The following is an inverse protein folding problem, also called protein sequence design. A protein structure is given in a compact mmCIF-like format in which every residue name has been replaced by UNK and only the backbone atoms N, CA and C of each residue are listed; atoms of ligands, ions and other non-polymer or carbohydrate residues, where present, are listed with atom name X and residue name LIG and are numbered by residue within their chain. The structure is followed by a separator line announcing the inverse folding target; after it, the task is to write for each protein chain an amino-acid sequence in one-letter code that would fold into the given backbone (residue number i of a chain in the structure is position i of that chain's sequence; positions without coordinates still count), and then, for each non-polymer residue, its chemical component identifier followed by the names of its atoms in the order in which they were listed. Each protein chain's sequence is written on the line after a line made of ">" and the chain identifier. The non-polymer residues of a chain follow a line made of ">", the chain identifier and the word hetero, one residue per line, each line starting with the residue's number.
data_IF_302953075836
#
_entry.id   IF_302953075836
#
_cell.length_a   1.000
_cell.length_b   1.000
_cell.length_c   1.000
_cell.angle_alpha   90.00
_cell.angle_beta   90.00
_cell.angle_gamma   90.00
#
_symmetry.space_group_name_H-M   'P 1'
#
loop_
_entity.id
_entity.type
_entity.pdbx_description
1 polymer ?
#
# COMPACT_ATOMS: atom_id res chain seq x y z
N UNK A 1 -11.91 24.23 0.51
CA UNK A 1 -10.39 25.00 -0.62
C UNK A 1 -9.20 23.82 0.98
N UNK A 2 -8.57 23.13 0.60
CA UNK A 2 -7.81 22.82 0.94
C UNK A 2 -6.12 22.75 0.84
N UNK A 3 -5.84 23.80 1.44
CA UNK A 3 -4.88 24.00 1.91
C UNK A 3 -3.36 23.79 3.20
N UNK A 4 -3.33 22.49 2.51
CA UNK A 4 -2.29 21.81 2.95
C UNK A 4 -1.50 21.00 1.49
N UNK A 5 -0.03 21.52 1.80
CA UNK A 5 0.85 20.71 0.88
C UNK A 5 0.57 18.85 0.99
N UNK A 6 0.02 18.63 -0.12
CA UNK A 6 -0.30 17.52 -0.11
C UNK A 6 0.98 16.67 -0.57
N UNK A 7 1.57 15.95 0.74
CA UNK A 7 2.90 15.43 0.71
C UNK A 7 2.99 14.16 -0.89
N UNK A 8 4.16 14.28 -1.11
CA UNK A 8 4.22 13.14 -2.27
C UNK A 8 4.05 11.59 -2.07
N UNK A 9 4.10 10.76 -2.40
CA UNK A 9 4.30 9.37 -1.79
C UNK A 9 5.55 9.34 -1.34
N UNK A 10 6.84 9.70 -1.83
CA UNK A 10 8.21 9.52 -1.24
C UNK A 10 8.26 9.94 -0.17
N UNK A 11 7.74 11.95 0.23
CA UNK A 11 7.80 12.08 1.22
C UNK A 11 7.01 11.54 1.95
N UNK A 12 5.82 10.76 2.00
CA UNK A 12 4.85 9.82 3.01
C UNK A 12 5.97 8.64 3.62
N UNK A 13 6.86 8.16 2.26
CA UNK A 13 7.51 6.74 2.95
C UNK A 13 8.99 7.32 3.39
N UNK A 14 9.53 8.23 3.49
CA UNK A 14 10.52 8.88 4.04
C UNK A 14 10.67 9.04 5.49
N UNK A 15 9.10 9.53 5.52
CA UNK A 15 8.39 9.98 7.33
C UNK A 15 8.54 8.84 8.08
N UNK A 16 8.16 7.17 7.19
CA UNK A 16 7.84 6.56 8.07
C UNK A 16 9.11 5.98 9.09
N UNK A 17 8.82 5.59 10.04
CA UNK A 17 9.35 5.04 10.94
C UNK A 17 9.71 3.60 10.86
N UNK A 18 10.22 2.61 11.32
CA UNK A 18 10.69 1.31 11.15
C UNK A 18 9.51 0.05 11.19
N UNK A 19 8.86 0.49 11.83
CA UNK A 19 7.41 -0.51 11.97
C UNK A 19 6.59 0.01 10.91
N UNK A 20 6.20 1.37 10.67
CA UNK A 20 5.63 1.34 9.66
C UNK A 20 5.92 1.50 8.33
N UNK A 21 6.86 1.41 8.41
CA UNK A 21 7.62 1.03 6.83
C UNK A 21 7.43 -0.70 6.61
N UNK A 22 7.90 -1.58 7.70
CA UNK A 22 7.58 -3.32 7.74
C UNK A 22 6.29 -3.00 7.21
N UNK A 23 5.16 -2.54 7.88
CA UNK A 23 3.97 -2.70 7.26
C UNK A 23 3.33 -1.86 5.96
N UNK A 24 3.67 -0.70 5.51
CA UNK A 24 4.17 -0.26 4.37
C UNK A 24 4.78 -1.02 2.94
N UNK A 25 5.65 -1.59 3.71
CA UNK A 25 6.31 -2.45 2.29
C UNK A 25 5.88 -3.89 2.11
N UNK A 26 5.26 -4.56 2.98
CA UNK A 26 4.37 -5.73 3.09
C UNK A 26 3.04 -5.29 2.10
N UNK A 27 2.63 -4.14 2.37
CA UNK A 27 1.19 -4.00 1.52
C UNK A 27 1.59 -3.51 0.13
N UNK A 28 2.98 -3.15 -0.11
CA UNK A 28 3.54 -2.84 -1.17
C UNK A 28 4.05 -3.71 -2.10
N UNK A 29 4.66 -4.98 -1.67
CA UNK A 29 5.54 -6.46 -2.04
C UNK A 29 3.97 -7.13 -2.55
N UNK A 30 2.39 -6.88 -1.84
CA UNK A 30 1.45 -7.73 -2.34
C UNK A 30 0.46 -6.75 -3.50
N UNK A 31 0.35 -5.51 -3.65
CA UNK A 31 -0.34 -5.18 -4.39
C UNK A 31 0.67 -5.58 -5.64
N UNK A 32 2.07 -4.89 -5.76
CA UNK A 32 2.85 -5.27 -7.05
C UNK A 32 2.70 -6.43 -7.32
N UNK A 33 2.92 -7.91 -6.27
CA UNK A 33 2.40 -9.37 -6.97
C UNK A 33 1.29 -9.48 -7.61
N UNK A 34 0.05 -8.98 -7.10
CA UNK A 34 -1.47 -8.49 -7.61
C UNK A 34 -1.42 -8.00 -8.96
N UNK A 35 -0.81 -6.95 -9.31
CA UNK A 35 -0.85 -6.44 -10.65
C UNK A 35 0.02 -7.37 -11.57
N UNK A 36 1.41 -7.87 -11.12
CA UNK A 36 2.26 -8.76 -12.07
C UNK A 36 1.09 -10.01 -12.48
N UNK A 37 0.25 -10.62 -11.37
CA UNK A 37 -0.78 -11.96 -11.55
C UNK A 37 -1.83 -11.30 -12.56
N UNK A 38 -2.47 -10.19 -12.58
CA UNK A 38 -3.65 -9.76 -13.29
C UNK A 38 -2.94 -9.68 -15.03
N UNK A 39 -1.65 -9.25 -14.68
CA UNK A 39 -0.78 -8.80 -15.97
C UNK A 39 -0.71 -10.07 -16.71
N UNK A 40 -0.55 -10.99 -16.57
CA UNK A 40 0.07 -12.16 -16.94
C UNK A 40 -1.20 -12.92 -17.30
N UNK A 41 -2.33 -12.95 -16.26
CA UNK A 41 -3.58 -13.76 -16.49
C UNK A 41 -4.68 -12.72 -17.59
N UNK A 42 -3.89 -11.91 -18.10
CA UNK A 42 -4.91 -10.90 -19.04
C UNK A 42 -3.36 -11.15 -20.64
N UNK A 43 -2.88 -11.93 -20.23
CA UNK A 43 -2.16 -12.50 -21.35
C UNK A 43 -2.26 -13.87 -21.53
N UNK A 44 -2.16 -14.72 -21.01
CA UNK A 44 -2.65 -16.09 -21.01
C UNK A 44 -3.82 -15.92 -20.51
N UNK A 45 -4.68 -16.91 -21.39
CA UNK A 45 -6.20 -17.35 -21.02
C UNK A 45 -6.35 -18.48 -20.35
N UNK A 46 -5.29 -18.77 -19.20
CA UNK A 46 -5.67 -19.67 -18.00
C UNK A 46 -6.09 -18.77 -16.94
N UNK A 47 -7.03 -19.14 -16.47
CA UNK A 47 -7.30 -19.31 -15.08
C UNK A 47 -6.75 -20.04 -13.98
N UNK A 48 -5.42 -19.49 -13.59
CA UNK A 48 -4.49 -20.27 -12.67
C UNK A 48 -4.50 -19.10 -11.68
N UNK A 49 -4.65 -19.49 -10.30
CA UNK A 49 -4.77 -18.96 -8.83
C UNK A 49 -5.20 -17.48 -9.08
N UNK A 50 -6.23 -17.10 -8.34
CA UNK A 50 -6.31 -15.75 -7.47
C UNK A 50 -5.30 -15.68 -6.48
N UNK A 51 -4.48 -13.95 -6.86
CA UNK A 51 -4.02 -13.41 -5.30
C UNK A 51 -5.00 -13.36 -4.53
N UNK A 52 -5.12 -14.10 -3.13
CA UNK A 52 -6.19 -13.89 -2.15
C UNK A 52 -6.16 -11.77 -1.76
N UNK A 53 -7.01 -11.46 -1.65
CA UNK A 53 -6.95 -9.88 -1.10
C UNK A 53 -6.17 -9.82 0.03
N UNK A 54 -5.62 -9.09 0.66
CA UNK A 54 -4.75 -8.76 1.93
C UNK A 54 -5.46 -8.29 2.78
N UNK A 55 -5.90 -9.10 4.17
CA UNK A 55 -6.64 -8.89 5.06
C UNK A 55 -5.76 -8.64 6.30
N UNK A 56 -5.81 -7.53 6.86
CA UNK A 56 -4.82 -6.89 7.55
C UNK A 56 -5.49 -6.08 8.85
N UNK A 57 -5.20 -5.78 10.15
CA UNK A 57 -5.26 -5.20 11.12
C UNK A 57 -4.03 -4.59 11.64
N UNK A 58 -4.27 -3.44 11.99
CA UNK A 58 -3.10 -2.60 11.94
C UNK A 58 -3.42 -1.62 13.49
N UNK A 59 -3.04 -2.56 14.91
CA UNK A 59 -3.22 -2.14 16.17
C UNK A 59 -1.64 -1.16 16.31
N UNK A 60 -1.68 -0.66 17.50
CA UNK A 60 -1.45 0.36 18.06
C UNK A 60 -1.56 1.69 19.47
N UNK A 61 -0.78 2.02 19.73
CA UNK A 61 -1.34 3.12 20.74
C UNK A 61 -1.53 4.37 20.53
N UNK A 62 -2.45 5.34 21.00
CA UNK A 62 -2.83 6.35 20.55
C UNK A 62 -1.39 7.45 19.73
N UNK A 63 -1.70 8.24 19.02
CA UNK A 63 -0.34 9.33 18.71
C UNK A 63 0.44 8.50 17.92
N UNK A 64 0.64 6.93 17.64
CA UNK A 64 1.35 6.47 17.00
C UNK A 64 1.56 6.46 15.50
N UNK A 65 0.89 7.68 14.74
CA UNK A 65 1.16 7.97 13.29
C UNK A 65 -0.09 6.87 12.83
N UNK A 66 -0.70 5.67 13.37
CA UNK A 66 -1.75 4.93 12.60
C UNK A 66 -2.71 5.61 11.12
N UNK A 67 -2.95 6.72 11.40
CA UNK A 67 -3.45 7.47 10.39
C UNK A 67 -2.71 8.25 9.56
N UNK A 68 -1.50 8.30 9.75
CA UNK A 68 -0.69 8.84 8.83
C UNK A 68 -0.23 7.35 8.10
N UNK A 69 0.34 6.44 8.17
CA UNK A 69 0.83 5.01 7.82
C UNK A 69 -0.67 4.78 6.38
N UNK A 70 -2.23 4.91 7.08
CA UNK A 70 -2.97 4.46 6.36
C UNK A 70 -3.02 5.35 5.03
N UNK A 71 -2.84 7.14 5.26
CA UNK A 71 -2.68 7.77 4.25
C UNK A 71 -1.42 7.67 3.15
N UNK A 72 -0.58 7.24 3.82
CA UNK A 72 0.63 6.65 3.11
C UNK A 72 0.30 5.62 2.14
N UNK A 73 -0.20 4.39 2.98
CA UNK A 73 -0.97 3.01 2.16
C UNK A 73 -1.91 3.36 0.78
N UNK A 74 -2.49 4.29 1.11
CA UNK A 74 -3.86 4.78 0.35
C UNK A 74 -2.89 5.55 -0.93
N UNK A 75 -2.04 6.58 -0.64
CA UNK A 75 -1.23 7.30 -1.76
C UNK A 75 -0.49 6.09 -2.79
N UNK A 76 0.74 4.76 -1.81
CA UNK A 76 0.81 3.73 -2.59
C UNK A 76 0.05 3.24 -3.95
N UNK A 77 -1.32 2.92 -3.36
CA UNK A 77 -2.50 2.11 -3.77
C UNK A 77 -2.78 3.16 -5.11
N UNK A 78 -2.66 4.03 -5.02
CA UNK A 78 -3.47 4.90 -6.00
C UNK A 78 -2.44 5.23 -6.87
N UNK A 79 -1.24 5.12 -6.46
CA UNK A 79 0.45 5.31 -7.60
C UNK A 79 0.51 4.48 -8.76
N UNK A 80 -0.30 2.97 -8.06
CA UNK A 80 0.00 1.96 -8.46
C UNK A 80 -0.78 1.22 -10.06
N UNK A 81 -2.16 1.52 -9.69
CA UNK A 81 -3.34 1.57 -10.13
C UNK A 81 -3.97 2.65 -10.55
#
# INVERSE_FOLDING_TARGET
>A
MDTGSSLTLQERESMLNKDQKRIFDHVKSHVLRQMEYENKAKQVKEQSENVKPLHMFISGVGGTGKSFLIKAIKALVKSLW
#
